data_IF_042026126116
#
_entry.id   IF_042026126116
#
_cell.length_a   1.000
_cell.length_b   1.000
_cell.length_c   1.000
_cell.angle_alpha   90.00
_cell.angle_beta   90.00
_cell.angle_gamma   90.00
#
_symmetry.space_group_name_H-M   'P 1'
#
loop_
_entity.id
_entity.type
_entity.pdbx_description
1 polymer ?
#
# COMPACT_ATOMS: atom_id res chain seq x y z
N UNK A 1 -3.03 -7.50 -7.96
CA UNK A 1 -2.07 -7.73 -6.31
C UNK A 1 -3.68 -8.06 -5.24
N UNK A 2 -3.45 -8.30 -3.94
CA UNK A 2 -4.31 -8.44 -3.08
C UNK A 2 -3.80 -7.80 -2.27
N UNK A 3 -4.53 -6.77 -1.42
CA UNK A 3 -3.82 -5.96 -0.27
C UNK A 3 -5.13 -6.25 0.70
N UNK A 4 -4.61 -6.60 2.26
CA UNK A 4 -5.69 -6.40 3.50
C UNK A 4 -4.23 -5.78 4.37
N UNK A 5 -5.29 -4.66 4.74
CA UNK A 5 -4.80 -3.68 5.74
C UNK A 5 -5.81 -3.75 7.13
N UNK A 6 -4.76 -3.39 7.99
CA UNK A 6 -5.61 -3.99 9.37
C UNK A 6 -4.99 -2.97 10.19
N UNK A 7 -5.96 -2.17 11.22
CA UNK A 7 -5.67 -1.80 12.35
C UNK A 7 -4.27 -0.44 11.82
N UNK A 8 -4.48 0.16 11.34
CA UNK A 8 -3.29 1.14 10.36
C UNK A 8 -4.23 2.77 10.08
N UNK A 9 -3.78 3.46 10.93
CA UNK A 9 -4.60 5.32 11.40
C UNK A 9 -6.40 4.99 11.76
N UNK A 10 -7.11 5.80 10.68
CA UNK A 10 -8.49 5.32 10.57
C UNK A 10 -9.21 4.05 10.31
N UNK A 11 -8.04 3.08 9.38
CA UNK A 11 -8.38 1.91 8.82
C UNK A 11 -8.56 1.12 9.95
N UNK A 12 -9.60 0.16 10.66
CA UNK A 12 -9.78 -0.71 11.27
C UNK A 12 -9.29 -2.25 9.83
N UNK A 13 -9.92 -1.92 8.84
CA UNK A 13 -9.84 -3.28 7.97
C UNK A 13 -9.86 -2.77 6.59
N UNK A 14 -9.20 -3.12 5.62
CA UNK A 14 -9.23 -2.87 4.18
C UNK A 14 -8.67 -3.93 3.56
N UNK A 15 -10.00 -4.14 2.77
CA UNK A 15 -9.55 -5.47 1.52
C UNK A 15 -9.75 -4.55 0.22
N UNK A 16 -8.23 -4.60 -0.38
CA UNK A 16 -8.39 -3.94 -1.59
C UNK A 16 -7.94 -5.00 -2.41
N UNK A 17 -8.53 -5.07 -3.58
CA UNK A 17 -7.73 -5.62 -5.05
C UNK A 17 -7.39 -4.73 -6.23
N UNK A 18 -6.10 -4.53 -6.13
CA UNK A 18 -5.34 -3.84 -7.25
C UNK A 18 -5.54 -4.78 -8.36
N UNK A 19 -5.86 -4.26 -9.60
CA UNK A 19 -6.13 -5.15 -10.59
C UNK A 19 -6.41 -4.00 -11.90
N UNK A 20 -5.31 -3.88 -12.89
CA UNK A 20 -5.80 -2.51 -13.90
C UNK A 20 -5.49 -1.38 -13.30
N UNK A 21 -6.64 -0.48 -13.33
CA UNK A 21 -7.00 0.97 -12.92
C UNK A 21 -7.48 0.86 -11.92
N UNK A 22 -7.20 0.95 -10.43
CA UNK A 22 -7.94 1.37 -9.23
C UNK A 22 -7.89 2.63 -8.50
N UNK A 23 -9.35 2.87 -8.38
CA UNK A 23 -9.61 4.25 -7.81
C UNK A 23 -10.00 3.99 -6.39
N UNK A 24 -9.22 5.28 -5.71
CA UNK A 24 -9.67 4.92 -3.96
C UNK A 24 -10.31 6.47 -4.16
N UNK A 25 -11.56 6.30 -3.72
CA UNK A 25 -12.15 7.82 -3.61
C UNK A 25 -12.83 7.12 -1.59
N UNK A 26 -14.36 8.70 -1.66
CA UNK A 26 -14.54 8.81 -0.16
C UNK A 26 -13.96 9.79 0.34
N UNK A 27 -14.58 10.32 1.63
CA UNK A 27 -14.94 11.80 2.04
C UNK A 27 -13.17 11.87 2.54
N UNK A 28 -13.58 13.24 2.33
CA UNK A 28 -11.53 13.56 3.60
C UNK A 28 -11.42 12.92 4.50
N UNK A 29 -9.67 12.67 5.36
CA UNK A 29 -9.70 12.23 6.39
C UNK A 29 -10.14 10.61 6.52
N UNK A 30 -11.26 10.05 6.02
CA UNK A 30 -11.32 8.64 5.89
C UNK A 30 -9.94 7.56 5.65
N UNK A 31 -8.84 8.22 5.31
CA UNK A 31 -8.04 6.87 5.29
C UNK A 31 -7.54 6.80 3.69
N UNK A 32 -8.39 7.68 2.76
CA UNK A 32 -7.81 7.29 1.53
C UNK A 32 -6.39 7.68 1.05
N UNK A 33 -5.50 8.80 1.94
CA UNK A 33 -4.31 9.08 2.03
C UNK A 33 -3.08 8.02 2.60
N UNK A 34 -3.95 7.31 3.32
CA UNK A 34 -3.33 6.10 4.60
C UNK A 34 -2.98 4.97 3.73
N UNK A 35 -4.06 4.82 2.68
CA UNK A 35 -4.25 3.25 1.77
C UNK A 35 -2.68 3.84 0.73
N UNK A 36 -3.39 5.03 0.03
CA UNK A 36 -1.67 5.60 -0.54
C UNK A 36 -0.28 5.23 -0.02
N UNK A 37 -0.33 5.80 1.05
CA UNK A 37 0.77 5.78 1.84
C UNK A 37 1.50 3.93 1.92
N UNK A 38 0.55 3.45 3.10
CA UNK A 38 0.98 1.81 2.94
C UNK A 38 1.45 0.83 1.87
N UNK A 39 0.74 1.48 0.29
CA UNK A 39 1.04 0.88 -0.27
C UNK A 39 2.01 1.05 -0.80
N UNK A 40 2.56 2.41 -1.31
CA UNK A 40 3.99 3.23 -1.45
C UNK A 40 4.58 2.45 -0.59
N UNK A 41 4.74 2.46 0.54
CA UNK A 41 5.52 2.22 1.09
C UNK A 41 6.21 0.47 1.18
N UNK A 42 5.16 -0.52 0.86
CA UNK A 42 4.97 -1.84 0.52
C UNK A 42 5.97 -1.89 -1.22
N UNK A 43 5.70 -1.27 -1.84
CA UNK A 43 6.25 -1.21 -2.98
C UNK A 43 7.76 -0.56 -2.83
N UNK A 44 7.87 0.62 -2.10
CA UNK A 44 9.33 0.92 -2.07
C UNK A 44 10.11 -0.16 -1.13
N UNK A 45 9.50 -0.60 -0.20
CA UNK A 45 10.47 -1.96 0.43
C UNK A 45 10.94 -2.85 -0.49
N UNK A 46 10.28 -3.57 -1.45
CA UNK A 46 10.41 -4.36 -2.07
C UNK A 46 11.24 -4.12 -3.46
N UNK A 47 11.24 -3.12 -3.63
CA UNK A 47 12.13 -2.07 -4.69
C UNK A 47 13.71 -2.07 -3.98
N UNK A 48 13.90 -1.71 -3.08
CA UNK A 48 14.64 -1.94 -2.29
C UNK A 48 15.63 -3.15 -1.80
N UNK A 49 14.69 -4.24 -1.35
CA UNK A 49 15.01 -5.32 -0.97
C UNK A 49 15.92 -6.28 -2.60
N UNK A 50 14.62 -5.81 -3.67
CA UNK A 50 15.64 -6.48 -4.90
C UNK A 50 16.68 -5.81 -5.40
N UNK A 51 17.13 -4.55 -5.24
CA UNK A 51 18.29 -3.40 -5.49
C UNK A 51 19.07 -4.67 -4.90
N UNK A 52 19.38 -4.68 -3.24
CA UNK A 52 19.95 -5.35 -2.77
C UNK A 52 20.35 -6.75 -2.53
N UNK A 53 19.49 -7.37 -3.72
CA UNK A 53 19.89 -9.04 -3.75
C UNK A 53 20.86 -8.69 -4.90
N UNK A 54 20.66 -7.67 -6.20
CA UNK A 54 21.21 -7.53 -7.04
C UNK A 54 22.71 -7.02 -7.02
N UNK A 55 23.32 -6.35 -5.93
CA UNK A 55 23.90 -5.45 -5.48
C UNK A 55 24.89 -6.55 -4.77
N UNK A 56 24.19 -7.18 -4.01
CA UNK A 56 24.82 -8.41 -2.79
C UNK A 56 25.32 -7.49 -1.48
N UNK A 57 24.50 -7.05 -1.35
CA UNK A 57 24.49 -5.95 -0.12
C UNK A 57 23.66 -6.84 1.19
#
# INVERSE_FOLDING_TARGET
>A
MKIIIRNIEPLQSANIILNGLTVIAGENDTGKSTIGKVIFSIIKADNLAAVRLKTGE
#
